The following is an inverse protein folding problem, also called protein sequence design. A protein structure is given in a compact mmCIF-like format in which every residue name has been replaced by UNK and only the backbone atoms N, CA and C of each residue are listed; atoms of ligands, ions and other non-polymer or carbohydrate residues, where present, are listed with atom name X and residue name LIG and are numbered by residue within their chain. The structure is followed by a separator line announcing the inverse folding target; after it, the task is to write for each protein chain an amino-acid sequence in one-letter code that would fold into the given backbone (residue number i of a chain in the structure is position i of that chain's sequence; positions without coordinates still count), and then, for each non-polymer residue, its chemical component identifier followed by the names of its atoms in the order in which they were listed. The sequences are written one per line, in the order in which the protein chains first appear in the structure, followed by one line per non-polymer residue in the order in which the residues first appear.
data_IF_270941314326
#
_entry.id   IF_270941314326
#
_cell.length_a   1.000
_cell.length_b   1.000
_cell.length_c   1.000
_cell.angle_alpha   90.00
_cell.angle_beta   90.00
_cell.angle_gamma   90.00
#
_symmetry.space_group_name_H-M   'P 1'
#
loop_
_entity.id
_entity.type
_entity.pdbx_description
1 polymer ?
#
# COMPACT_ATOMS: atom_id res chain seq x y z
N UNK A 1 -32.24 4.98 -15.49
CA UNK A 1 -30.79 5.43 -14.73
C UNK A 1 -29.88 5.56 -15.68
N UNK A 2 -29.36 6.38 -15.80
CA UNK A 2 -27.69 6.41 -17.15
C UNK A 2 -26.62 5.65 -16.48
N UNK A 3 -26.65 4.39 -16.79
CA UNK A 3 -24.98 3.85 -17.40
C UNK A 3 -24.38 4.88 -17.38
N UNK A 4 -23.57 5.65 -17.26
CA UNK A 4 -22.03 5.95 -17.73
C UNK A 4 -21.24 4.86 -17.83
N UNK A 5 -20.97 4.46 -18.99
CA UNK A 5 -20.43 3.11 -18.78
C UNK A 5 -18.81 3.68 -19.14
N UNK A 6 -17.95 4.24 -17.95
CA UNK A 6 -16.35 4.54 -18.64
C UNK A 6 -16.06 3.44 -18.65
N UNK A 7 -15.31 3.71 -19.62
CA UNK A 7 -13.78 2.24 -20.12
C UNK A 7 -13.19 1.96 -18.53
N UNK A 8 -12.82 0.48 -18.78
CA UNK A 8 -11.85 -0.01 -17.09
C UNK A 8 -10.78 1.05 -17.21
N UNK A 9 -10.52 0.98 -16.15
CA UNK A 9 -9.52 2.09 -15.91
C UNK A 9 -7.98 1.12 -16.14
N UNK A 10 -7.57 1.17 -16.67
CA UNK A 10 -5.76 0.29 -16.68
C UNK A 10 -5.14 0.84 -15.48
N UNK A 11 -5.66 0.04 -14.38
CA UNK A 11 -4.56 0.71 -12.61
C UNK A 11 -3.55 0.10 -12.62
N UNK A 12 -3.05 -1.16 -13.34
CA UNK A 12 -1.76 -1.74 -13.32
C UNK A 12 -0.56 -0.72 -13.44
N UNK A 13 -0.15 -0.46 -15.00
CA UNK A 13 0.89 1.20 -14.77
C UNK A 13 1.13 1.52 -13.76
N UNK A 14 -0.01 2.37 -13.51
CA UNK A 14 -0.56 3.14 -12.18
C UNK A 14 0.24 3.32 -10.96
N UNK A 15 0.07 1.63 -10.50
CA UNK A 15 0.20 1.35 -9.14
C UNK A 15 1.22 0.36 -9.12
N UNK A 16 2.56 -0.08 -10.39
CA UNK A 16 3.61 -0.17 -10.78
C UNK A 16 4.69 1.27 -10.48
N UNK A 17 4.23 2.21 -10.51
CA UNK A 17 4.84 3.27 -10.41
C UNK A 17 4.75 3.52 -9.15
N UNK A 18 3.58 3.29 -8.23
CA UNK A 18 3.08 3.73 -6.92
C UNK A 18 4.20 2.73 -6.24
N UNK A 19 4.25 1.70 -6.61
CA UNK A 19 4.94 0.76 -6.13
C UNK A 19 6.38 0.92 -5.85
N UNK A 20 7.21 1.39 -6.88
CA UNK A 20 8.44 1.33 -7.25
C UNK A 20 8.74 2.86 -6.34
N UNK A 21 7.59 4.00 -6.68
CA UNK A 21 7.61 5.34 -5.33
C UNK A 21 7.92 5.05 -4.22
N UNK A 22 6.85 4.13 -3.96
CA UNK A 22 7.46 3.79 -2.35
C UNK A 22 8.67 3.29 -1.75
N UNK A 23 9.11 2.34 -2.76
CA UNK A 23 10.75 1.84 -2.49
C UNK A 23 11.28 3.07 -1.97
N UNK A 24 11.74 3.45 -3.45
CA UNK A 24 12.85 5.07 -3.82
C UNK A 24 12.30 5.94 -2.45
N UNK A 25 11.07 6.01 -2.09
CA UNK A 25 10.50 7.06 -0.67
C UNK A 25 11.33 6.22 0.48
N UNK A 26 11.28 5.08 0.68
CA UNK A 26 11.98 4.05 1.37
C UNK A 26 13.66 4.23 1.65
N UNK A 27 13.91 4.39 0.54
CA UNK A 27 15.69 4.71 0.39
C UNK A 27 16.43 5.64 1.15
N UNK A 28 15.48 6.90 0.88
CA UNK A 28 16.01 7.98 1.68
C UNK A 28 15.37 8.25 2.71
N UNK A 29 14.74 7.33 3.81
CA UNK A 29 14.32 7.49 4.94
C UNK A 29 16.03 7.23 5.63
N UNK A 30 16.48 7.89 6.11
CA UNK A 30 18.13 7.32 7.19
C UNK A 30 17.26 6.48 8.27
N UNK A 31 18.07 5.23 8.23
CA UNK A 31 18.11 3.85 8.46
C UNK A 31 17.79 4.24 10.07
N UNK A 32 18.30 4.90 11.39
CA UNK A 32 17.99 5.84 12.09
C UNK A 32 16.85 6.01 12.51
N UNK A 33 15.91 6.62 11.20
CA UNK A 33 14.82 7.38 11.16
C UNK A 33 13.95 6.21 10.92
N UNK A 34 13.98 5.37 10.44
CA UNK A 34 12.72 4.27 9.93
C UNK A 34 11.47 4.54 11.37
N UNK A 35 12.06 4.65 12.50
CA UNK A 35 11.02 4.64 13.08
C UNK A 35 10.88 6.13 14.22
N UNK A 36 11.15 7.10 13.57
CA UNK A 36 10.76 8.50 13.86
C UNK A 36 9.64 8.23 13.60
N UNK A 37 8.53 9.46 14.37
CA UNK A 37 7.18 9.31 14.52
C UNK A 37 6.89 10.97 14.18
N UNK A 38 5.91 12.05 13.66
CA UNK A 38 6.08 13.16 13.60
C UNK A 38 5.46 13.68 14.68
N UNK A 39 4.43 12.99 15.99
CA UNK A 39 3.97 13.40 16.74
C UNK A 39 3.90 11.97 17.29
N UNK A 40 3.48 12.45 19.03
CA UNK A 40 2.83 11.15 19.68
C UNK A 40 1.67 10.65 19.36
N UNK A 41 1.80 8.96 18.95
CA UNK A 41 0.28 8.71 18.20
C UNK A 41 0.36 8.49 16.78
N UNK A 42 1.35 9.25 16.29
CA UNK A 42 1.08 9.27 14.56
C UNK A 42 2.10 7.88 14.38
N UNK A 43 1.60 7.68 13.22
CA UNK A 43 3.04 6.06 12.86
C UNK A 43 4.08 6.26 12.05
N UNK A 44 4.87 5.65 12.48
CA UNK A 44 6.53 5.77 11.90
C UNK A 44 6.21 5.49 10.53
N UNK A 45 7.68 5.46 9.56
CA UNK A 45 7.55 5.01 8.09
C UNK A 45 7.35 4.00 7.90
N UNK A 46 8.43 3.39 8.76
CA UNK A 46 7.89 2.07 9.26
C UNK A 46 6.70 1.44 9.16
N UNK A 47 5.87 1.37 9.90
CA UNK A 47 4.07 1.22 10.62
C UNK A 47 3.86 1.44 9.46
N UNK A 48 3.65 3.14 8.31
CA UNK A 48 3.34 2.87 7.39
C UNK A 48 3.47 1.66 6.34
N UNK A 49 4.45 1.69 5.91
CA UNK A 49 4.67 0.68 4.62
C UNK A 49 4.78 -0.26 5.27
N UNK A 50 4.40 -1.13 6.02
CA UNK A 50 4.04 -2.40 6.79
C UNK A 50 2.44 -2.06 6.34
N UNK A 51 1.88 -1.27 7.19
CA UNK A 51 0.94 -1.40 6.95
C UNK A 51 0.28 -1.40 5.41
N UNK A 52 0.86 -0.88 4.98
CA UNK A 52 0.04 -0.91 3.01
C UNK A 52 0.76 -2.04 2.53
N UNK A 53 1.70 -3.12 2.96
CA UNK A 53 2.36 -4.43 2.34
C UNK A 53 1.38 -5.25 2.98
N UNK A 54 0.84 -5.42 4.56
CA UNK A 54 0.05 -6.24 4.77
C UNK A 54 -1.69 -5.68 4.46
N UNK A 55 -1.78 -4.69 3.84
CA UNK A 55 -3.05 -4.50 3.16
C UNK A 55 -3.47 -5.11 1.67
N UNK A 56 -2.40 -5.41 1.07
CA UNK A 56 -1.80 -6.01 0.13
C UNK A 56 -2.28 -7.39 0.19
N UNK A 57 -1.62 -8.34 1.03
CA UNK A 57 -1.82 -9.52 1.30
C UNK A 57 -3.01 -10.21 1.99
N UNK A 58 -4.03 -9.11 1.88
CA UNK A 58 -5.45 -9.66 1.81
C UNK A 58 -6.56 -10.95 1.12
N UNK A 59 -6.66 -11.18 1.84
CA UNK A 59 -7.48 -12.45 1.31
C UNK A 59 -8.11 -13.05 -0.54
N UNK A 60 -8.66 -11.74 -0.31
CA UNK A 60 -9.33 -11.58 -1.92
C UNK A 60 -8.23 -11.16 -3.26
N UNK A 61 -7.19 -10.57 -2.82
CA UNK A 61 -6.32 -10.31 -3.85
C UNK A 61 -4.83 -11.44 -3.53
N UNK A 62 -4.92 -12.24 -2.28
CA UNK A 62 -4.58 -13.39 -2.45
C UNK A 62 -4.93 -14.63 -1.74
N UNK A 63 -5.87 -15.27 -2.49
CA UNK A 63 -7.17 -15.85 -1.94
C UNK A 63 -6.02 -17.48 -1.39
N UNK A 64 -6.13 -18.07 -0.23
CA UNK A 64 -5.80 -19.04 0.69
C UNK A 64 -3.84 -19.23 0.83
N UNK A 65 -3.57 -18.00 2.10
CA UNK A 65 -2.80 -18.33 3.13
C UNK A 65 -1.14 -18.74 1.85
N UNK A 66 -0.85 -18.29 0.78
CA UNK A 66 0.56 -18.41 0.43
C UNK A 66 1.13 -17.34 0.87
N UNK A 67 0.41 -16.01 1.49
CA UNK A 67 1.06 -15.32 2.04
C UNK A 67 1.83 -15.64 3.25
N UNK A 68 2.80 -14.69 3.41
CA UNK A 68 3.67 -15.02 4.76
C UNK A 68 2.69 -15.30 5.88
N UNK A 69 3.15 -15.73 7.06
CA UNK A 69 2.28 -15.30 8.33
C UNK A 69 2.36 -14.02 8.49
N UNK A 70 1.61 -13.11 8.79
CA UNK A 70 1.04 -12.25 9.73
C UNK A 70 2.44 -11.40 10.50
N UNK A 71 2.72 -12.27 11.24
CA UNK A 71 3.48 -11.95 12.33
C UNK A 71 5.25 -12.69 11.26
N UNK A 72 5.48 -12.96 10.77
CA UNK A 72 6.80 -12.96 9.62
C UNK A 72 6.58 -12.18 8.83
N UNK A 73 5.75 -11.38 8.50
CA UNK A 73 6.18 -10.24 7.33
C UNK A 73 6.05 -8.87 8.46
N UNK A 74 5.58 -8.72 9.46
CA UNK A 74 6.05 -7.98 10.60
C UNK A 74 7.23 -8.04 11.17
N UNK A 75 7.91 -8.93 11.50
CA UNK A 75 9.21 -9.20 11.86
C UNK A 75 10.32 -8.71 10.79
N UNK A 76 10.30 -8.78 9.19
CA UNK A 76 10.85 -8.77 8.52
C UNK A 76 10.83 -6.96 8.38
N UNK A 77 9.94 -6.74 7.85
CA UNK A 77 9.43 -5.08 7.92
C UNK A 77 10.38 -4.26 9.18
N UNK A 78 11.51 -4.96 9.82
CA UNK A 78 12.09 -4.36 10.58
C UNK A 78 13.22 -3.48 9.68
N UNK A 79 13.59 -4.18 8.71
CA UNK A 79 14.52 -3.59 8.18
C UNK A 79 13.99 -2.87 6.60
N UNK A 80 14.91 -1.77 5.75
CA UNK A 80 14.87 -1.63 4.75
C UNK A 80 14.63 -2.67 4.06
N UNK A 81 15.73 -4.21 4.07
CA UNK A 81 15.37 -4.66 3.41
C UNK A 81 14.32 -5.84 3.06
N UNK A 82 13.89 -5.80 4.49
CA UNK A 82 12.70 -6.68 4.44
C UNK A 82 11.38 -5.96 4.02
N UNK A 83 11.54 -4.54 3.98
CA UNK A 83 10.25 -3.76 3.68
C UNK A 83 10.61 -3.48 2.15
N UNK A 84 11.65 -3.88 1.70
CA UNK A 84 11.77 -3.67 0.17
C UNK A 84 11.48 -5.07 -0.62
N UNK A 85 11.81 -5.71 0.01
CA UNK A 85 11.20 -7.53 0.06
C UNK A 85 9.97 -7.46 -0.49
N UNK A 86 9.12 -7.29 0.58
CA UNK A 86 7.38 -7.51 0.50
C UNK A 86 6.59 -6.17 -0.12
N UNK A 87 7.26 -5.08 -0.11
CA UNK A 87 6.91 -4.41 -0.95
C UNK A 87 6.41 -5.14 -2.48
N UNK A 88 8.20 -5.67 -3.28
CA UNK A 88 8.65 -6.61 -4.19
C UNK A 88 7.06 -7.47 -4.47
N UNK A 89 7.13 -8.59 -3.10
CA UNK A 89 6.72 -9.66 -3.37
C UNK A 89 4.97 -9.46 -3.72
N UNK A 90 4.39 -7.92 -2.59
CA UNK A 90 3.21 -7.63 -2.83
C UNK A 90 2.50 -7.29 -4.01
N UNK A 91 3.58 -6.98 -4.17
CA UNK A 91 3.59 -6.07 -6.19
C UNK A 91 3.30 -7.44 -7.06
N UNK A 92 3.61 -8.23 -6.83
CA UNK A 92 4.07 -9.53 -7.67
C UNK A 92 2.34 -10.22 -7.98
N UNK A 93 1.69 -10.40 -6.65
CA UNK A 93 0.55 -10.65 -6.15
C UNK A 93 -0.18 -9.54 -6.83
N UNK A 94 -0.46 -8.71 -6.20
CA UNK A 94 -1.57 -7.53 -6.93
C UNK A 94 -1.18 -7.19 -8.32
N UNK A 95 -0.24 -7.48 -8.92
CA UNK A 95 -0.08 -7.73 -10.46
C UNK A 95 -0.52 -8.69 -11.11
N UNK A 96 -0.76 -10.00 -10.12
CA UNK A 96 -1.30 -11.43 -10.64
C UNK A 96 -2.74 -10.94 -10.98
N UNK A 97 -3.37 -10.57 -9.79
CA UNK A 97 -4.77 -10.58 -9.60
C UNK A 97 -5.25 -9.52 -10.68
N UNK A 98 -4.42 -8.29 -11.00
CA UNK A 98 -5.11 -7.58 -11.81
C UNK A 98 -5.07 -7.74 -13.35
N UNK A 99 -3.97 -9.02 -14.10
CA UNK A 99 -4.02 -9.75 -14.84
C UNK A 99 -5.55 -10.69 -15.05
N UNK A 100 -6.02 -10.94 -14.08
CA UNK A 100 -7.00 -12.02 -13.88
C UNK A 100 -8.36 -11.24 -13.96
N UNK A 101 -8.97 -11.44 -15.79
CA UNK A 101 -10.45 -10.45 -15.71
C UNK A 101 -11.68 -11.10 -14.70
N UNK A 102 -11.19 -12.53 -14.49
CA UNK A 102 -12.64 -13.57 -14.03
C UNK A 102 -12.20 -13.04 -12.65
N UNK A 103 -11.42 -12.71 -12.08
CA UNK A 103 -11.09 -12.16 -10.38
C UNK A 103 -11.75 -10.73 -10.11
N UNK A 104 -11.15 -9.59 -11.26
CA UNK A 104 -11.80 -8.42 -11.31
C UNK A 104 -13.21 -8.44 -11.25
N UNK A 105 -13.49 -9.10 -12.61
CA UNK A 105 -15.36 -9.26 -12.48
C UNK A 105 -15.94 -9.80 -11.49
N UNK A 106 -15.34 -10.93 -10.67
CA UNK A 106 -16.36 -11.38 -9.47
C UNK A 106 -16.72 -10.67 -8.58
N UNK A 107 -17.56 -10.66 -7.84
CA UNK A 107 -17.63 -10.03 -6.34
C UNK A 107 -17.58 -10.94 -5.12
N UNK A 108 -17.01 -10.38 -4.14
CA UNK A 108 -16.23 -10.82 -3.21
C UNK A 108 -16.99 -9.92 -1.47
N UNK A 109 -16.69 -10.96 -0.52
CA UNK A 109 -17.04 -10.55 0.56
C UNK A 109 -16.91 -9.58 0.76
N UNK A 110 -17.29 -8.40 1.72
CA UNK A 110 -16.74 -7.13 2.10
C UNK A 110 -15.73 -7.27 3.30
N UNK A 111 -14.44 -6.42 3.14
CA UNK A 111 -13.19 -6.13 3.84
C UNK A 111 -13.63 -6.34 4.99
N UNK A 112 -14.55 -5.68 5.76
CA UNK A 112 -14.79 -5.16 7.21
C UNK A 112 -15.69 -6.07 7.66
N UNK A 113 -15.69 -7.57 7.87
CA UNK A 113 -16.79 -8.38 8.95
C UNK A 113 -16.63 -7.98 10.46
N UNK A 114 -15.24 -6.99 10.21
CA UNK A 114 -14.74 -6.94 12.13
C UNK A 114 -14.58 -5.41 12.62
N UNK A 115 -14.85 -4.77 11.09
CA UNK A 115 -14.84 -2.69 11.73
C UNK A 115 -15.91 -2.54 11.97
N UNK A 116 -16.33 -1.77 12.98
CA UNK A 116 -17.95 -1.61 13.36
C UNK A 116 -18.49 0.15 12.65
N UNK A 117 -17.26 0.65 11.90
CA UNK A 117 -17.71 2.12 11.70
C UNK A 117 -17.50 2.30 10.45
N UNK A 118 -16.90 1.73 9.51
CA UNK A 118 -16.60 1.61 8.19
C UNK A 118 -17.96 0.29 7.55
N UNK A 119 -18.77 1.36 6.40
CA UNK A 119 -19.96 0.44 5.76
C UNK A 119 -19.40 0.23 4.64
N UNK A 120 -18.51 -0.81 4.22
CA UNK A 120 -18.21 -1.29 2.68
C UNK A 120 -19.53 -1.22 2.09
N UNK A 121 -19.02 -0.94 0.62
CA UNK A 121 -20.61 -0.75 -0.76
C UNK A 121 -21.13 -2.48 -0.25
N UNK A 122 -22.54 -2.82 -0.06
CA UNK A 122 -22.92 -3.76 0.00
C UNK A 122 -22.46 -4.75 -1.17
N UNK A 123 -22.06 -4.37 -2.20
CA UNK A 123 -20.95 -5.00 -3.07
C UNK A 123 -19.70 -5.17 -3.59
N UNK A 124 -18.63 -5.68 -3.02
CA UNK A 124 -17.28 -4.93 -3.49
C UNK A 124 -16.88 -6.13 -5.00
N UNK A 125 -17.04 -5.50 -6.43
CA UNK A 125 -16.17 -6.45 -7.06
C UNK A 125 -14.52 -6.20 -6.89
N UNK A 126 -13.91 -6.82 -7.77
CA UNK A 126 -12.52 -7.19 -7.92
C UNK A 126 -11.97 -5.54 -8.36
N UNK A 127 -12.63 -4.78 -9.34
CA UNK A 127 -12.44 -3.85 -9.77
C UNK A 127 -12.41 -2.51 -8.43
N UNK A 128 -13.01 -2.87 -7.89
CA UNK A 128 -13.78 -1.95 -6.38
C UNK A 128 -12.31 -1.93 -5.39
N UNK A 129 -12.06 -3.46 -5.56
CA UNK A 129 -11.20 -4.01 -4.33
C UNK A 129 -9.42 -3.23 -5.11
N UNK A 130 -9.39 -2.94 -5.78
CA UNK A 130 -8.33 -2.76 -6.94
C UNK A 130 -8.19 -1.54 -7.11
N UNK A 131 -9.13 -0.31 -7.10
CA UNK A 131 -9.57 0.97 -7.21
C UNK A 131 -9.08 1.04 -5.78
N UNK A 132 -9.50 0.43 -4.45
CA UNK A 132 -9.97 1.35 -3.23
C UNK A 132 -7.87 0.90 -2.71
N UNK A 133 -7.48 -0.11 -3.28
CA UNK A 133 -6.17 -0.36 -2.23
C UNK A 133 -4.97 0.61 -3.32
N UNK A 134 -5.18 0.78 -4.28
CA UNK A 134 -4.49 1.31 -5.00
C UNK A 134 -5.03 3.17 -4.21
N UNK A 135 -5.75 3.70 -4.18
CA UNK A 135 -5.93 4.69 -3.31
C UNK A 135 -5.63 4.51 -2.23
N UNK A 136 -5.13 3.77 -1.00
CA UNK A 136 -4.61 3.74 -0.32
C UNK A 136 -3.29 3.67 -0.02
N UNK A 137 -2.83 3.12 -1.46
CA UNK A 137 -0.64 2.90 -1.13
C UNK A 137 -0.84 4.52 -1.60
N UNK A 138 -1.37 5.16 -2.38
CA UNK A 138 -1.55 6.49 -2.56
C UNK A 138 -1.28 7.37 -1.33
N UNK A 139 -2.58 7.41 -0.58
CA UNK A 139 -3.13 8.17 0.76
C UNK A 139 -1.58 7.44 1.16
N UNK A 140 -1.17 6.98 1.77
CA UNK A 140 -0.03 6.75 2.85
C UNK A 140 1.42 7.07 1.87
N UNK A 141 1.52 7.05 0.53
CA UNK A 141 2.68 7.56 -0.12
C UNK A 141 2.78 9.48 0.26
N UNK A 142 1.72 9.88 0.40
CA UNK A 142 1.52 11.28 0.69
C UNK A 142 2.20 11.39 1.95
N UNK A 143 1.59 10.85 2.72
CA UNK A 143 2.02 10.75 4.44
C UNK A 143 3.58 10.39 4.38
N UNK A 144 4.34 9.43 3.78
CA UNK A 144 6.04 9.56 3.71
C UNK A 144 6.25 10.42 2.96
N UNK A 145 5.81 11.48 2.02
CA UNK A 145 6.21 12.32 1.58
C UNK A 145 6.25 13.30 2.77
N UNK A 146 5.20 13.97 3.42
CA UNK A 146 5.11 14.24 4.44
C UNK A 146 6.52 14.39 5.74
N UNK A 147 6.77 12.65 6.09
CA UNK A 147 7.01 12.62 6.73
C UNK A 147 9.07 13.03 6.55
N UNK A 148 9.66 12.76 4.93
CA UNK A 148 11.09 13.15 4.09
C UNK A 148 10.66 14.73 4.48
N UNK A 149 10.20 15.79 4.51
CA UNK A 149 9.77 17.02 4.34
C UNK A 149 10.26 16.90 5.98
N UNK A 150 9.45 17.01 6.72
CA UNK A 150 9.46 16.96 8.27
C UNK A 150 11.00 16.78 8.90
N UNK A 151 11.60 15.63 8.08
CA UNK A 151 12.87 15.02 8.44
C UNK A 151 14.00 16.49 7.71
N UNK A 152 13.51 17.09 6.44
CA UNK A 152 14.72 17.84 6.22
C UNK A 152 14.84 17.33 4.76
N UNK A 153 14.38 16.52 4.14
CA UNK A 153 15.36 15.68 2.93
C UNK A 153 13.73 15.82 1.98
N UNK A 154 14.62 16.21 0.87
CA UNK A 154 14.00 16.49 -0.77
C UNK A 154 14.09 14.93 -1.20
N UNK A 155 12.77 14.98 -2.14
CA UNK A 155 12.45 13.94 -3.07
C UNK A 155 13.91 13.55 -4.26
N UNK A 156 14.87 14.67 -3.81
CA UNK A 156 15.96 13.85 -5.27
C UNK A 156 16.93 13.64 -4.21
N UNK A 157 16.88 13.40 -2.72
CA UNK A 157 17.09 12.78 -1.73
C UNK A 157 18.90 13.62 -1.42
N UNK A 158 18.75 14.62 -1.72
CA UNK A 158 19.01 16.07 -0.57
C UNK A 158 19.07 16.65 0.47
N UNK A 159 19.47 16.75 1.39
CA UNK A 159 19.12 17.87 2.91
C UNK A 159 18.78 18.77 2.42
N UNK A 160 17.24 19.40 2.60
CA UNK A 160 16.93 20.68 2.37
C UNK A 160 17.58 21.52 3.06
N UNK A 161 18.26 22.81 2.96
CA UNK A 161 19.14 23.31 3.82
C UNK A 161 17.99 24.08 4.66
N UNK A 162 18.19 24.20 5.85
CA UNK A 162 17.10 25.28 6.53
C UNK A 162 17.71 26.96 5.90
N UNK A 163 15.91 27.14 5.64
CA UNK A 163 16.02 28.57 5.40
C UNK A 163 16.37 29.64 6.38
#
# INVERSE_FOLDING_TARGET
MMTANYSPLKIAPYWQMTNDNLIDLMELVPEEKLDWTPAPGEWSTRVILTHIILARYHDQIVPGREGAEISEVVMDCRTKEGLKTHLDSSWHMVAEFLSDPAKLDATHEPLTASAPEYIEPPVCDGHYIAYHRMAHDIHHRSTIIGHLTQLGISLDGHRVRPL
#
